data_IF_883792345965
#
_entry.id   IF_883792345965
#
_cell.length_a   1.000
_cell.length_b   1.000
_cell.length_c   1.000
_cell.angle_alpha   90.00
_cell.angle_beta   90.00
_cell.angle_gamma   90.00
#
_symmetry.space_group_name_H-M   'P 1'
#
loop_
_entity.id
_entity.type
_entity.pdbx_description
1 polymer ?
#
# COMPACT_ATOMS: atom_id res chain seq x y z
N UNK A 1 -11.77 -27.49 4.51
CA UNK A 1 -10.73 -27.11 4.71
C UNK A 1 -10.41 -25.42 4.58
N UNK A 2 -10.55 -24.71 5.91
CA UNK A 2 -10.87 -23.42 5.37
C UNK A 2 -9.92 -22.83 5.24
N UNK A 3 -10.05 -22.56 3.85
CA UNK A 3 -9.18 -21.47 2.92
C UNK A 3 -8.82 -20.43 4.07
N UNK A 4 -7.75 -19.68 4.01
CA UNK A 4 -7.10 -18.76 5.16
C UNK A 4 -7.28 -17.83 4.34
N UNK A 5 -8.47 -16.81 4.28
CA UNK A 5 -8.72 -15.71 3.41
C UNK A 5 -7.94 -14.74 3.48
N UNK A 6 -7.10 -13.85 2.05
CA UNK A 6 -6.52 -12.57 2.62
C UNK A 6 -6.85 -11.85 3.18
N UNK A 7 -6.05 -11.12 3.72
CA UNK A 7 -6.44 -9.28 4.66
C UNK A 7 -6.22 -8.40 4.12
N UNK A 8 -6.37 -7.43 4.30
CA UNK A 8 -6.25 -6.19 3.94
C UNK A 8 -6.08 -5.65 5.21
N UNK A 9 -4.59 -4.89 4.98
CA UNK A 9 -3.80 -4.17 5.60
C UNK A 9 -3.60 -2.52 5.66
N UNK A 10 -3.63 -1.95 6.60
CA UNK A 10 -3.00 -0.82 6.78
C UNK A 10 -1.87 -0.46 7.19
N UNK A 11 -0.89 -0.73 6.57
CA UNK A 11 0.41 -0.46 7.12
C UNK A 11 1.33 0.85 7.01
N UNK A 12 1.96 1.20 8.16
CA UNK A 12 2.83 2.34 8.62
C UNK A 12 4.39 1.87 7.97
N UNK A 13 5.13 2.37 7.35
CA UNK A 13 6.63 2.04 7.31
C UNK A 13 7.69 2.77 7.29
N UNK A 14 8.83 2.91 7.39
CA UNK A 14 9.71 3.75 7.30
C UNK A 14 10.38 4.22 6.03
N UNK A 15 10.46 5.10 4.86
CA UNK A 15 11.46 5.47 4.12
C UNK A 15 12.77 6.07 4.54
N UNK A 16 13.53 5.85 3.70
CA UNK A 16 14.28 6.57 3.42
C UNK A 16 14.20 8.21 2.98
N UNK A 17 14.77 9.33 3.99
CA UNK A 17 14.52 10.37 2.66
C UNK A 17 15.64 10.45 1.55
N UNK A 18 14.62 10.96 0.52
CA UNK A 18 15.64 11.05 -0.65
C UNK A 18 15.78 12.46 -0.61
N UNK A 19 16.97 13.29 -0.32
CA UNK A 19 17.65 14.06 -0.79
C UNK A 19 16.98 15.04 -2.38
N UNK A 20 16.19 16.16 -1.81
CA UNK A 20 15.07 16.96 -2.38
C UNK A 20 13.91 16.58 -2.12
N UNK A 21 13.62 15.32 -1.68
CA UNK A 21 12.42 14.84 -1.08
C UNK A 21 11.66 15.25 -0.38
N UNK A 22 10.38 14.60 0.12
CA UNK A 22 9.45 14.98 1.40
C UNK A 22 10.15 14.74 2.61
N UNK A 23 10.43 16.11 3.20
CA UNK A 23 11.12 14.78 4.64
C UNK A 23 10.06 14.37 5.70
N UNK A 24 9.20 13.62 5.36
CA UNK A 24 8.52 12.49 5.75
C UNK A 24 8.86 11.05 5.71
N UNK A 25 9.57 10.86 7.19
CA UNK A 25 9.99 9.35 7.28
C UNK A 25 8.63 8.72 7.02
N UNK A 26 7.74 8.83 7.55
CA UNK A 26 6.82 7.84 7.82
C UNK A 26 6.12 7.73 6.93
N UNK A 27 5.80 6.84 6.21
CA UNK A 27 4.66 6.56 4.78
C UNK A 27 3.25 5.40 5.45
N UNK A 28 2.02 5.79 4.84
CA UNK A 28 1.01 5.13 5.15
C UNK A 28 0.46 4.12 3.81
N UNK A 29 -0.02 3.06 3.89
CA UNK A 29 -0.03 2.26 2.75
C UNK A 29 -0.96 1.10 3.17
N UNK A 30 -1.63 1.01 2.10
CA UNK A 30 -2.67 -0.85 1.73
C UNK A 30 -1.42 -2.06 1.82
N UNK A 31 -2.10 -2.85 2.38
CA UNK A 31 -1.16 -4.32 2.10
C UNK A 31 -2.03 -5.22 1.86
N UNK A 32 -2.07 -6.59 1.30
CA UNK A 32 -2.98 -7.60 1.04
C UNK A 32 -2.15 -8.99 1.05
N UNK A 33 -2.48 -9.91 2.27
CA UNK A 33 -1.83 -11.31 2.33
C UNK A 33 -2.18 -12.11 3.56
N UNK A 34 -1.49 -13.18 3.21
CA UNK A 34 -2.27 -14.20 4.24
C UNK A 34 -2.15 -13.44 6.00
N UNK A 35 -3.11 -14.38 7.00
CA UNK A 35 -3.11 -13.72 7.90
C UNK A 35 -2.14 -13.77 9.16
N UNK A 36 -1.42 -14.72 8.60
CA UNK A 36 -0.47 -15.52 9.55
C UNK A 36 0.71 -14.66 10.05
N UNK A 37 0.35 -13.70 9.89
CA UNK A 37 1.93 -12.32 10.38
C UNK A 37 3.50 -12.38 9.61
N UNK A 38 3.42 -13.23 8.65
CA UNK A 38 4.22 -12.84 7.98
C UNK A 38 4.08 -12.24 6.62
N UNK A 39 5.61 -11.35 5.81
CA UNK A 39 5.94 -10.61 4.75
C UNK A 39 5.50 -11.27 3.67
N UNK A 40 5.92 -12.18 3.78
CA UNK A 40 5.71 -13.56 2.66
C UNK A 40 4.52 -13.28 2.35
N UNK A 41 4.04 -13.49 0.66
CA UNK A 41 2.66 -13.06 0.14
C UNK A 41 2.54 -12.13 0.44
N UNK A 42 2.58 -10.80 1.22
CA UNK A 42 2.14 -9.48 1.40
C UNK A 42 2.79 -9.02 -0.03
N UNK A 43 1.40 -8.21 -0.62
CA UNK A 43 1.51 -7.14 -1.86
C UNK A 43 1.26 -5.88 -1.43
N UNK A 44 2.25 -4.94 -1.24
CA UNK A 44 2.03 -3.44 -0.86
C UNK A 44 1.69 -2.77 -2.24
N UNK A 45 0.26 -1.71 -1.19
CA UNK A 45 -0.14 -0.83 -2.25
C UNK A 45 0.59 0.69 -2.08
N UNK A 46 1.17 0.96 -2.44
CA UNK A 46 2.20 2.25 -2.18
C UNK A 46 1.00 3.35 -2.08
N UNK A 47 0.75 4.15 -1.22
CA UNK A 47 0.01 5.51 -1.14
C UNK A 47 0.85 6.53 -0.66
N UNK A 48 1.11 7.40 -1.59
CA UNK A 48 1.27 9.10 -1.55
C UNK A 48 0.05 9.43 -1.00
N UNK A 49 0.53 10.41 0.19
CA UNK A 49 -0.33 11.41 1.31
C UNK A 49 -0.50 12.82 0.64
N UNK A 50 -1.24 12.87 -0.19
CA UNK A 50 -1.68 14.55 -0.45
C UNK A 50 -2.21 15.62 0.40
N UNK A 51 -1.84 16.33 0.89
CA UNK A 51 -2.69 17.02 2.12
C UNK A 51 -3.55 18.34 0.81
N UNK A 52 -4.46 18.34 0.73
CA UNK A 52 -5.64 19.37 -0.06
C UNK A 52 -6.11 19.99 1.22
N UNK A 53 -6.93 21.10 0.74
CA UNK A 53 -7.86 21.91 1.24
C UNK A 53 -8.71 21.31 1.72
N UNK A 54 -9.20 19.95 1.34
CA UNK A 54 -10.40 19.15 1.73
C UNK A 54 -9.72 17.59 2.55
N UNK A 55 -8.50 18.08 2.52
CA UNK A 55 -8.50 16.88 3.87
C UNK A 55 -7.15 15.93 2.92
N UNK A 56 -6.67 15.02 3.32
CA UNK A 56 -5.58 14.07 3.07
C UNK A 56 -6.31 13.07 1.90
N UNK A 57 -5.58 12.98 0.40
CA UNK A 57 -6.06 12.14 -0.80
C UNK A 57 -4.99 11.18 -0.70
N UNK A 58 -5.36 10.01 -1.09
CA UNK A 58 -4.50 9.26 -1.53
C UNK A 58 -4.17 9.09 -2.98
N UNK A 59 -3.18 8.92 -3.41
CA UNK A 59 -2.70 8.52 -4.82
C UNK A 59 -1.44 7.13 -4.98
N UNK A 60 -1.88 6.14 -5.35
CA UNK A 60 -0.76 5.48 -5.49
C UNK A 60 0.05 6.16 -6.62
N UNK A 61 1.38 5.68 -5.62
CA UNK A 61 2.49 5.95 -6.35
C UNK A 61 3.27 4.86 -7.34
N UNK A 62 3.79 3.75 -6.89
CA UNK A 62 4.09 2.96 -6.91
C UNK A 62 3.70 1.75 -7.97
N UNK A 63 3.98 0.54 -9.08
CA UNK A 63 3.45 -0.97 -8.91
C UNK A 63 3.10 -1.52 -7.45
N UNK A 64 2.38 -1.88 -7.33
CA UNK A 64 2.30 -3.08 -6.16
C UNK A 64 3.13 -4.14 -6.10
N UNK A 65 4.02 -4.21 -5.23
CA UNK A 65 4.97 -4.50 -5.46
C UNK A 65 4.92 -5.73 -3.73
N UNK A 66 5.43 -7.20 -3.87
CA UNK A 66 5.78 -8.03 -2.83
C UNK A 66 6.65 -7.73 -1.84
N UNK A 67 6.34 -7.95 -0.60
CA UNK A 67 7.15 -7.01 0.43
C UNK A 67 8.41 -7.89 0.73
N UNK A 68 8.03 -9.56 0.08
CA UNK A 68 9.03 -10.36 0.25
C UNK A 68 10.51 -10.44 -0.70
N UNK A 69 10.31 -9.40 -1.74
CA UNK A 69 10.95 -9.30 -3.01
C UNK A 69 12.12 -8.60 -3.08
N UNK A 70 12.04 -7.81 -1.58
CA UNK A 70 13.12 -6.13 -1.49
C UNK A 70 13.68 -6.20 -0.35
N UNK A 71 14.61 -5.16 0.09
CA UNK A 71 14.77 -4.67 1.17
C UNK A 71 13.48 -4.49 1.64
N UNK A 72 13.20 -4.87 2.65
CA UNK A 72 12.16 -5.02 3.87
C UNK A 72 11.87 -3.38 4.52
N UNK A 73 11.20 -2.49 4.14
CA UNK A 73 10.86 -1.44 4.81
C UNK A 73 10.66 -1.65 6.14
N UNK A 74 11.05 -0.97 6.95
CA UNK A 74 10.83 -1.34 8.44
C UNK A 74 9.42 -1.01 9.04
N UNK A 75 8.92 -1.65 8.85
CA UNK A 75 7.03 -2.04 9.17
C UNK A 75 7.38 -1.55 10.40
N UNK A 76 6.18 -0.38 10.76
CA UNK A 76 5.91 -0.41 12.16
C UNK A 76 4.42 -0.69 12.54
N UNK A 77 3.55 -0.67 11.61
CA UNK A 77 2.49 -1.50 11.73
C UNK A 77 1.79 -2.13 10.74
N UNK A 78 0.81 -3.36 11.08
CA UNK A 78 0.54 -4.62 10.21
C UNK A 78 -0.66 -4.55 10.68
N UNK A 79 -1.78 -3.67 10.53
CA UNK A 79 -3.36 -3.35 10.99
C UNK A 79 -4.12 -3.99 10.38
N UNK A 80 -4.65 -5.60 10.54
CA UNK A 80 -6.19 -6.10 9.63
C UNK A 80 -7.72 -5.32 9.58
N UNK A 81 -7.92 -4.79 8.53
CA UNK A 81 -9.19 -3.50 8.58
C UNK A 81 -10.09 -5.13 8.49
N UNK A 82 -9.93 -5.59 7.20
CA UNK A 82 -10.89 -6.67 6.27
C UNK A 82 -10.71 -7.88 5.95
N UNK A 83 -11.54 -8.86 5.92
CA UNK A 83 -11.12 -10.06 5.32
C UNK A 83 -11.78 -9.63 3.39
N UNK A 84 -10.86 -9.86 2.80
CA UNK A 84 -10.76 -9.70 1.08
C UNK A 84 -11.86 -11.21 0.80
N UNK A 85 -12.78 -10.68 0.07
CA UNK A 85 -13.88 -11.59 -0.48
C UNK A 85 -13.38 -12.15 -2.18
N UNK A 86 -12.46 -10.51 -2.51
CA UNK A 86 -12.24 -11.38 -4.00
C UNK A 86 -11.06 -9.96 -4.12
N UNK A 87 -9.70 -10.75 -4.18
CA UNK A 87 -8.58 -9.80 -4.41
C UNK A 87 -8.43 -9.49 -5.58
N UNK A 88 -8.57 -9.90 -6.74
CA UNK A 88 -8.66 -9.76 -7.73
C UNK A 88 -9.28 -8.16 -8.17
N UNK A 89 -10.50 -7.78 -7.63
CA UNK A 89 -11.37 -6.47 -7.51
C UNK A 89 -10.50 -5.68 -6.69
N UNK A 90 -9.91 -6.03 -5.45
CA UNK A 90 -8.81 -5.11 -4.87
C UNK A 90 -8.07 -4.81 -5.75
N UNK A 91 -7.44 -5.77 -6.55
CA UNK A 91 -6.15 -5.19 -7.07
C UNK A 91 -6.74 -4.42 -8.25
N UNK A 92 -7.34 -4.15 -8.77
CA UNK A 92 -7.99 -3.10 -10.02
C UNK A 92 -8.55 -2.36 -9.19
N UNK A 93 -8.80 -2.05 -8.19
CA UNK A 93 -9.73 -0.73 -7.25
C UNK A 93 -8.50 -0.33 -7.12
N UNK A 94 -6.90 -1.06 -6.58
CA UNK A 94 -5.80 -0.17 -5.95
C UNK A 94 -4.78 0.23 -7.11
N UNK A 95 -4.96 -0.59 -8.28
CA UNK A 95 -4.24 -0.06 -9.39
C UNK A 95 -5.15 0.80 -10.58
N UNK A 96 -6.24 1.15 -10.21
CA UNK A 96 -6.83 1.90 -11.59
C UNK A 96 -6.84 3.50 -11.51
N UNK A 97 -5.59 4.04 -10.30
CA UNK A 97 -5.50 5.18 -10.13
C UNK A 97 -4.71 5.59 -11.33
N UNK A 98 -3.99 4.59 -12.17
CA UNK A 98 -2.89 4.74 -12.61
C UNK A 98 -3.28 5.35 -14.50
N UNK A 99 -4.76 5.38 -14.77
CA UNK A 99 -5.11 5.49 -15.93
C UNK A 99 -6.47 7.11 -16.38
N UNK A 100 -5.80 7.95 -15.29
CA UNK A 100 -6.64 8.93 -15.03
C UNK A 100 -5.55 10.51 -14.74
N UNK A 101 -4.68 10.71 -15.77
CA UNK A 101 -4.15 11.96 -15.29
C UNK A 101 -3.97 12.47 -17.18
N UNK A 102 -4.54 13.01 -17.38
CA UNK A 102 -4.23 13.76 -18.71
C UNK A 102 -3.70 14.96 -18.62
N UNK A 103 -2.41 14.58 -19.93
CA UNK A 103 -1.44 15.33 -19.65
C UNK A 103 -1.99 16.66 -19.93
N UNK A 104 -2.11 17.83 -19.15
CA UNK A 104 -2.10 19.24 -19.00
C UNK A 104 -1.03 20.16 -19.41
N UNK A 105 -0.57 20.10 -21.35
CA UNK A 105 0.18 20.88 -21.50
C UNK A 105 -0.14 22.38 -21.11
#
# INVERSE_FOLDING_TARGET
MVKNKPRLYVVCFFRTPQEGGNPDPYHWGLASGPKDGGMEGMVLYHVRNIPTSQGVHWQFEEPPRDLSSGPTPAMLTFTAVAKIENLRRLEEVCCMDRLQLPDVG
#
